data_IF_525726484489
#
_entry.id   IF_525726484489
#
_cell.length_a   1.000
_cell.length_b   1.000
_cell.length_c   1.000
_cell.angle_alpha   90.00
_cell.angle_beta   90.00
_cell.angle_gamma   90.00
#
_symmetry.space_group_name_H-M   'P 1'
#
loop_
_entity.id
_entity.type
_entity.pdbx_description
1 polymer ?
#
# COMPACT_ATOMS: atom_id res chain seq x y z
N UNK A 1 33.87 28.35 -2.23
CA UNK A 1 32.51 29.09 -2.81
C UNK A 1 31.87 27.82 -3.93
N UNK A 2 32.61 26.81 -4.24
CA UNK A 2 31.79 25.90 -5.29
C UNK A 2 31.62 24.62 -4.52
N UNK A 3 32.21 23.91 -3.43
CA UNK A 3 32.34 22.94 -2.74
C UNK A 3 31.18 23.29 -1.90
N UNK A 4 30.40 24.49 -1.25
CA UNK A 4 29.87 24.38 -0.19
C UNK A 4 28.17 24.26 -0.81
N UNK A 5 28.29 25.09 -2.00
CA UNK A 5 27.45 25.34 -3.16
C UNK A 5 26.76 23.71 -3.40
N UNK A 6 27.93 22.56 -3.86
CA UNK A 6 27.82 21.28 -4.28
C UNK A 6 27.24 20.59 -2.84
N UNK A 7 27.67 20.48 -1.87
CA UNK A 7 26.87 19.94 -0.69
C UNK A 7 25.97 20.06 -0.34
N UNK A 8 25.39 21.49 -0.68
CA UNK A 8 24.08 22.30 -0.20
C UNK A 8 22.92 21.17 -1.41
N UNK A 9 23.56 21.30 -2.33
CA UNK A 9 22.59 20.31 -3.51
C UNK A 9 22.29 18.62 -3.37
N UNK A 10 23.79 18.09 -2.84
CA UNK A 10 23.40 16.81 -2.71
C UNK A 10 22.42 16.80 -1.41
N UNK A 11 22.57 17.18 -0.58
CA UNK A 11 21.47 17.43 0.91
C UNK A 11 20.34 17.35 0.09
N UNK A 12 19.63 18.64 -0.22
CA UNK A 12 18.65 18.61 -1.28
C UNK A 12 17.96 17.91 -1.88
N UNK A 13 18.87 17.36 -2.67
CA UNK A 13 18.49 15.89 -3.78
C UNK A 13 18.30 14.84 -3.14
N UNK A 14 19.00 14.56 -1.66
CA UNK A 14 18.83 13.11 -0.71
C UNK A 14 17.24 13.24 0.48
N UNK A 15 17.35 14.13 0.28
CA UNK A 15 16.07 15.05 1.61
C UNK A 15 14.70 14.55 0.06
N UNK A 16 14.79 15.54 -0.47
CA UNK A 16 13.39 15.52 -1.92
C UNK A 16 13.63 13.83 -1.94
N UNK A 17 15.04 13.01 -2.67
CA UNK A 17 14.56 11.56 -3.05
C UNK A 17 13.82 11.00 -1.52
N UNK A 18 14.52 10.74 -0.75
CA UNK A 18 13.16 10.49 0.59
C UNK A 18 12.19 10.76 0.87
N UNK A 19 11.48 11.83 1.02
CA UNK A 19 10.19 12.02 0.60
C UNK A 19 9.76 11.47 -0.37
N UNK A 20 10.17 11.56 -1.75
CA UNK A 20 9.29 10.79 -2.55
C UNK A 20 9.26 9.88 -2.24
N UNK A 21 10.46 8.68 -2.21
CA UNK A 21 9.99 7.74 -1.62
C UNK A 21 9.08 7.08 -0.77
N UNK A 22 8.94 7.69 0.54
CA UNK A 22 8.37 7.77 1.30
C UNK A 22 6.59 7.76 1.06
N UNK A 23 6.25 8.62 -0.19
CA UNK A 23 5.23 9.11 -0.95
C UNK A 23 4.62 8.52 -1.74
N UNK A 24 5.27 7.62 -2.69
CA UNK A 24 5.27 6.97 -3.41
C UNK A 24 4.75 5.38 -2.74
N UNK A 25 5.47 4.77 -1.66
CA UNK A 25 5.42 3.90 -1.14
C UNK A 25 3.54 3.69 -0.73
N UNK A 26 3.68 4.92 0.29
CA UNK A 26 2.25 5.48 0.83
C UNK A 26 1.12 5.14 -0.40
N UNK A 27 1.57 5.85 -1.56
CA UNK A 27 0.44 5.77 -2.50
C UNK A 27 -0.15 4.62 -2.51
N UNK A 28 1.30 3.74 -3.03
CA UNK A 28 0.66 2.15 -3.51
C UNK A 28 0.50 1.51 -2.59
N UNK A 29 0.72 1.38 -1.26
CA UNK A 29 -0.59 1.20 0.01
C UNK A 29 -1.88 1.69 -0.08
N UNK A 30 -1.95 2.81 -0.38
CA UNK A 30 -3.09 3.00 -0.02
C UNK A 30 -4.56 2.68 -1.81
N UNK A 31 -3.53 2.34 -3.02
CA UNK A 31 -4.19 1.34 -3.92
C UNK A 31 -4.39 0.19 -3.72
N UNK A 32 -3.68 -0.19 -3.20
CA UNK A 32 -3.45 -1.84 -2.66
C UNK A 32 -4.68 -1.56 -1.61
N UNK A 33 -5.00 -0.87 -0.81
CA UNK A 33 -6.06 -1.06 0.20
C UNK A 33 -7.53 -0.48 -0.46
N UNK A 34 -7.94 0.09 -1.89
CA UNK A 34 -8.65 0.55 -2.23
C UNK A 34 -9.34 -0.54 -3.26
N UNK A 35 -8.01 -1.94 -3.22
CA UNK A 35 -8.31 -3.08 -4.51
C UNK A 35 -7.92 -2.47 -5.78
N UNK A 36 -7.15 -1.61 -5.91
CA UNK A 36 -6.62 -1.49 -6.89
C UNK A 36 -5.01 -1.91 -7.13
N UNK A 37 -4.89 -2.35 -8.31
CA UNK A 37 -3.43 -3.13 -8.14
C UNK A 37 -2.43 -2.07 -8.78
N UNK A 38 -1.33 -1.09 -8.23
CA UNK A 38 -1.14 -0.20 -8.75
C UNK A 38 -0.25 -0.76 -10.22
N UNK A 39 0.20 -1.87 -10.51
CA UNK A 39 1.33 -2.47 -11.17
C UNK A 39 0.60 -2.92 -12.73
N UNK A 40 -0.87 -3.76 -12.51
CA UNK A 40 -1.42 -4.17 -13.66
C UNK A 40 -2.87 -3.16 -13.97
N UNK A 41 -2.89 -2.05 -13.05
CA UNK A 41 -4.57 -1.24 -12.92
C UNK A 41 -5.80 -2.36 -12.85
N UNK A 42 -5.54 -3.07 -12.65
CA UNK A 42 -6.73 -4.64 -12.25
C UNK A 42 -7.43 -3.77 -10.83
N UNK A 43 -8.73 -3.28 -10.87
CA UNK A 43 -9.47 -2.66 -9.58
C UNK A 43 -10.64 -3.86 -9.76
N UNK A 44 -11.15 -3.50 -8.37
CA UNK A 44 -12.25 -4.43 -8.16
C UNK A 44 -13.80 -4.61 -9.28
N UNK A 45 -13.77 -5.33 -8.98
CA UNK A 45 -15.25 -5.54 -9.75
C UNK A 45 -16.89 -5.91 -9.24
N UNK A 46 -17.77 -4.43 -9.18
CA UNK A 46 -19.33 -5.06 -8.64
C UNK A 46 -20.03 -4.86 -10.00
N UNK A 47 -20.56 -6.58 -9.68
CA UNK A 47 -21.69 -6.47 -10.43
C UNK A 47 -23.13 -7.07 -9.77
N UNK A 48 -24.21 -5.90 -10.27
CA UNK A 48 -25.38 -6.18 -9.40
C UNK A 48 -26.21 -6.86 -10.26
N UNK A 49 -26.63 -7.55 -9.35
CA UNK A 49 -27.55 -9.21 -10.00
C UNK A 49 -29.22 -8.05 -10.11
N UNK A 50 -29.60 -7.38 -11.42
CA UNK A 50 -31.13 -6.78 -11.80
C UNK A 50 -32.20 -7.15 -11.29
N UNK A 51 -32.43 -8.65 -10.81
CA UNK A 51 -33.18 -9.75 -10.22
C UNK A 51 -33.55 -9.63 -9.24
N UNK A 52 -32.15 -9.71 -7.99
CA UNK A 52 -32.29 -10.05 -7.18
C UNK A 52 -32.12 -8.98 -6.25
N UNK A 53 -31.45 -7.97 -6.96
CA UNK A 53 -30.95 -6.29 -6.50
C UNK A 53 -29.63 -6.63 -5.53
N UNK A 54 -28.98 -7.86 -5.44
CA UNK A 54 -27.28 -8.61 -4.57
C UNK A 54 -26.64 -7.89 -5.71
N UNK A 55 -25.52 -7.06 -5.02
CA UNK A 55 -24.15 -6.66 -5.17
C UNK A 55 -23.08 -7.18 -5.29
N UNK A 56 -22.59 -8.16 -6.03
CA UNK A 56 -21.24 -8.96 -5.72
C UNK A 56 -20.04 -8.08 -6.44
N UNK A 57 -19.13 -8.44 -5.04
CA UNK A 57 -17.85 -7.94 -5.09
C UNK A 57 -16.67 -8.36 -5.33
N UNK A 58 -15.84 -8.78 -6.65
CA UNK A 58 -15.28 -9.52 -7.07
C UNK A 58 -14.23 -8.95 -6.71
N UNK A 59 -13.19 -9.07 -5.29
CA UNK A 59 -12.09 -8.55 -4.73
C UNK A 59 -10.42 -8.87 -5.98
N UNK A 60 -10.05 -8.12 -6.33
CA UNK A 60 -8.99 -8.80 -7.00
C UNK A 60 -7.38 -8.49 -6.40
N UNK A 61 -7.80 -8.01 -5.13
CA UNK A 61 -6.15 -7.97 -4.33
C UNK A 61 -7.34 -8.79 -3.32
N UNK A 62 -5.74 -9.83 -2.63
CA UNK A 62 -6.27 -10.94 -1.21
C UNK A 62 -5.21 -10.31 -0.32
N UNK A 63 -6.23 -9.77 0.90
CA UNK A 63 -5.01 -9.39 1.84
C UNK A 63 -4.69 -10.52 2.32
N UNK A 64 -3.84 -10.47 3.36
CA UNK A 64 -3.36 -11.55 4.55
C UNK A 64 -2.72 -10.81 5.47
N UNK A 65 -2.81 -11.42 6.74
CA UNK A 65 -1.80 -10.89 7.87
C UNK A 65 -0.93 -11.92 7.95
N UNK A 66 0.49 -11.68 7.63
CA UNK A 66 1.87 -12.52 7.78
C UNK A 66 2.31 -12.37 8.97
N UNK A 67 2.75 -11.15 10.10
CA UNK A 67 2.40 -11.22 11.38
C UNK A 67 1.98 -10.41 12.04
N UNK A 68 1.72 -10.79 13.08
CA UNK A 68 0.92 -9.37 14.26
C UNK A 68 2.18 -9.48 15.24
N UNK A 69 2.71 -7.99 15.44
CA UNK A 69 3.84 -7.77 16.43
C UNK A 69 2.71 -7.38 17.98
N UNK A 70 1.70 -8.10 18.25
CA UNK A 70 1.40 -8.30 19.56
C UNK A 70 0.85 -6.77 19.75
N UNK A 71 1.32 -6.34 21.01
CA UNK A 71 0.68 -4.84 21.37
C UNK A 71 1.36 -3.71 21.08
N UNK A 72 2.49 -4.10 20.15
CA UNK A 72 3.34 -2.72 19.57
C UNK A 72 2.58 -2.22 18.38
N UNK A 73 1.09 -2.93 18.46
CA UNK A 73 -0.22 -1.77 17.67
C UNK A 73 0.15 -2.18 16.20
N UNK A 74 1.45 -3.34 15.43
CA UNK A 74 1.89 -3.19 14.32
C UNK A 74 1.60 -4.22 13.51
N UNK A 75 1.07 -4.88 12.74
CA UNK A 75 0.76 -6.10 11.51
C UNK A 75 0.86 -5.87 10.78
N UNK A 76 2.07 -6.99 10.04
CA UNK A 76 2.40 -7.01 8.68
C UNK A 76 1.21 -7.85 7.71
N UNK A 77 0.81 -6.72 6.76
CA UNK A 77 0.03 -7.63 5.89
C UNK A 77 0.82 -7.30 4.19
N UNK A 78 0.40 -8.79 4.16
CA UNK A 78 0.56 -9.12 2.57
C UNK A 78 -0.56 -8.74 1.58
N UNK A 79 0.04 -8.13 0.85
CA UNK A 79 -1.12 -8.07 -0.38
C UNK A 79 -0.53 -8.71 -1.85
N UNK A 80 -1.76 -9.55 -2.36
CA UNK A 80 -1.61 -10.55 -3.26
C UNK A 80 -2.41 -9.83 -4.66
N UNK A 81 -2.00 -9.38 -5.70
CA UNK A 81 -2.71 -9.42 -6.59
C UNK A 81 -3.43 -10.86 -7.28
N UNK A 82 -4.67 -10.99 -8.04
CA UNK A 82 -4.71 -11.93 -8.45
C UNK A 82 -4.71 -11.89 -9.98
N UNK A 83 -4.38 -11.15 -11.14
CA UNK A 83 -3.93 -10.75 -12.13
C UNK A 83 -2.39 -11.08 -12.79
N UNK A 84 -1.89 -10.14 -11.81
CA UNK A 84 -0.62 -10.20 -12.21
C UNK A 84 0.30 -11.06 -10.65
N UNK A 85 -0.04 -11.54 -9.79
CA UNK A 85 0.84 -12.28 -8.69
C UNK A 85 1.59 -11.30 -7.99
N UNK A 86 1.09 -9.71 -8.27
CA UNK A 86 1.96 -9.01 -7.42
C UNK A 86 1.82 -8.92 -6.08
N UNK A 87 3.08 -9.36 -5.20
CA UNK A 87 2.84 -9.36 -4.11
C UNK A 87 3.49 -8.42 -3.33
N UNK A 88 3.37 -7.49 -2.25
CA UNK A 88 4.07 -6.65 -1.08
C UNK A 88 3.55 -6.60 0.11
N UNK A 89 4.39 -6.39 0.63
CA UNK A 89 4.11 -6.56 2.64
C UNK A 89 4.40 -5.35 2.52
N UNK A 90 3.03 -4.63 4.16
CA UNK A 90 2.93 -3.40 4.37
C UNK A 90 2.72 -3.31 5.64
N UNK A 91 3.69 -2.56 6.72
CA UNK A 91 2.79 -2.25 8.19
C UNK A 91 2.17 -1.60 8.19
N UNK A 92 0.84 -2.51 8.99
CA UNK A 92 -0.26 -1.57 9.10
C UNK A 92 -0.44 -1.09 10.78
N UNK A 93 -0.96 0.21 11.30
CA UNK A 93 -1.40 -0.21 12.63
C UNK A 93 -2.56 -0.74 12.43
N UNK A 94 -2.65 -1.78 13.29
CA UNK A 94 -3.51 -2.60 13.91
C UNK A 94 -3.87 -2.09 15.34
N UNK A 95 -4.89 -2.77 15.63
CA UNK A 95 -5.62 -2.75 17.62
C UNK A 95 -4.10 -3.12 18.21
N UNK A 96 -3.57 -1.71 18.54
CA UNK A 96 -2.94 -2.82 19.80
C UNK A 96 -3.66 -3.20 20.85
N UNK A 97 -2.68 -3.90 21.86
CA UNK A 97 -3.17 -3.96 23.35
C UNK A 97 -4.01 -2.95 23.87
N UNK A 98 -5.28 -2.68 23.81
CA UNK A 98 -6.44 -1.59 24.44
C UNK A 98 -6.08 -2.06 25.90
N UNK A 99 -5.91 -0.80 26.83
CA UNK A 99 -6.33 -1.23 28.18
C UNK A 99 -7.23 -0.79 28.38
#
# INVERSE_FOLDING_TARGET
>A
MYTATMILLLLLLTIFGTLLYYKTKNQRQHMLEDGNCPDCGASKKSFRDQNTGVTFESSTIKQRVVKNHGCSGIVEVEYTCKNCELKEVYNRVGSGCGI
#
